data_IF_873003807667
#
_entry.id   IF_873003807667
#
_cell.length_a   1.000
_cell.length_b   1.000
_cell.length_c   1.000
_cell.angle_alpha   90.00
_cell.angle_beta   90.00
_cell.angle_gamma   90.00
#
_symmetry.space_group_name_H-M   'P 1'
#
loop_
_entity.id
_entity.type
_entity.pdbx_description
1 polymer ?
#
# COMPACT_ATOMS: atom_id res chain seq x y z
N UNK A 1 -25.96 5.34 21.50
CA UNK A 1 -26.33 6.48 22.01
C UNK A 1 -27.19 7.00 21.23
N UNK A 2 -26.30 7.73 20.19
CA UNK A 2 -27.21 8.97 19.58
C UNK A 2 -27.84 8.34 18.32
N UNK A 3 -27.50 7.29 17.48
CA UNK A 3 -29.55 6.54 16.88
C UNK A 3 -30.21 5.97 17.67
N UNK A 4 -29.68 5.71 18.81
CA UNK A 4 -31.29 5.16 20.21
C UNK A 4 -31.88 6.40 20.46
N UNK A 5 -31.14 7.44 20.81
CA UNK A 5 -31.83 8.62 21.49
C UNK A 5 -32.96 9.50 20.10
N UNK A 6 -31.77 9.67 19.33
CA UNK A 6 -32.38 10.70 18.00
C UNK A 6 -32.31 9.89 16.99
N UNK A 7 -33.08 8.58 16.45
CA UNK A 7 -33.18 8.17 15.08
C UNK A 7 -33.21 8.88 14.17
N UNK A 8 -33.92 10.06 13.84
CA UNK A 8 -33.86 10.86 12.63
C UNK A 8 -32.49 10.87 12.02
N UNK A 9 -31.34 10.85 13.08
CA UNK A 9 -29.86 11.30 12.80
C UNK A 9 -29.23 10.19 11.86
N UNK A 10 -30.33 8.75 11.78
CA UNK A 10 -29.63 7.98 10.80
C UNK A 10 -29.81 8.05 8.77
N UNK A 11 -30.96 9.18 8.69
CA UNK A 11 -31.40 10.01 7.80
C UNK A 11 -30.44 10.76 7.19
N UNK A 12 -29.83 11.61 8.18
CA UNK A 12 -28.78 12.50 8.15
C UNK A 12 -27.64 11.87 7.61
N UNK A 13 -26.75 10.95 8.55
CA UNK A 13 -26.00 9.90 7.83
C UNK A 13 -26.22 9.69 6.27
N UNK A 14 -27.00 8.83 5.97
CA UNK A 14 -27.60 8.63 4.77
C UNK A 14 -27.42 9.60 3.59
N UNK A 15 -27.76 10.65 3.91
CA UNK A 15 -28.12 12.10 2.95
C UNK A 15 -26.26 12.35 3.20
N UNK A 16 -25.67 11.93 4.02
CA UNK A 16 -24.65 13.21 3.59
C UNK A 16 -23.51 11.56 3.41
N UNK A 17 -23.82 10.23 3.39
CA UNK A 17 -22.96 9.72 2.94
C UNK A 17 -23.09 9.73 1.24
N UNK A 18 -23.38 9.62 0.46
CA UNK A 18 -23.56 10.04 -0.68
C UNK A 18 -22.76 11.44 -1.59
N UNK A 19 -22.93 12.21 -0.88
CA UNK A 19 -21.50 13.20 -1.68
C UNK A 19 -20.14 12.81 -0.71
N UNK A 20 -19.95 11.73 0.37
CA UNK A 20 -18.58 11.36 0.98
C UNK A 20 -18.16 10.08 0.05
N UNK A 21 -19.06 9.59 -0.38
CA UNK A 21 -18.64 8.66 -1.34
C UNK A 21 -18.56 8.78 -2.51
N UNK A 22 -18.91 10.10 -3.40
CA UNK A 22 -18.61 10.58 -4.50
C UNK A 22 -17.10 11.18 -4.56
N UNK A 23 -17.04 12.01 -3.14
CA UNK A 23 -15.79 13.08 -3.17
C UNK A 23 -14.16 11.71 -3.07
N UNK A 24 -14.65 10.72 -2.44
CA UNK A 24 -13.77 9.40 -2.09
C UNK A 24 -13.55 8.61 -3.59
N UNK A 25 -14.62 8.43 -4.18
CA UNK A 25 -14.12 8.22 -6.04
C UNK A 25 -13.52 9.57 -6.75
N UNK A 26 -13.68 10.43 -6.72
CA UNK A 26 -13.20 11.28 -7.35
C UNK A 26 -11.39 11.32 -6.80
N UNK A 27 -11.58 11.09 -5.31
CA UNK A 27 -9.84 11.27 -4.96
C UNK A 27 -9.16 10.09 -5.91
N UNK A 28 -9.91 9.11 -6.08
CA UNK A 28 -8.83 7.66 -6.56
C UNK A 28 -7.79 7.83 -7.57
N UNK A 29 -8.31 8.32 -8.64
CA UNK A 29 -7.96 8.71 -9.42
C UNK A 29 -6.92 9.35 -9.48
N UNK A 30 -6.51 10.68 -9.04
CA UNK A 30 -5.13 11.78 -9.08
C UNK A 30 -4.28 11.14 -7.75
N UNK A 31 -5.04 10.76 -6.52
CA UNK A 31 -4.17 9.62 -5.63
C UNK A 31 -3.72 8.64 -6.19
N UNK A 32 -4.00 8.21 -7.31
CA UNK A 32 -3.33 6.90 -7.81
C UNK A 32 -1.75 7.26 -8.21
N UNK A 33 -2.45 8.53 -9.86
CA UNK A 33 -1.42 8.62 -10.08
C UNK A 33 0.19 9.75 -9.40
N UNK A 34 -0.51 10.34 -8.48
CA UNK A 34 0.58 10.73 -7.49
C UNK A 34 1.71 10.18 -7.16
N UNK A 35 0.55 9.17 -6.89
CA UNK A 35 1.90 7.85 -5.84
C UNK A 35 2.42 7.31 -6.70
N UNK A 36 2.19 6.92 -8.00
CA UNK A 36 3.29 6.47 -9.02
C UNK A 36 3.90 7.86 -9.45
N UNK A 37 3.82 8.68 -9.29
CA UNK A 37 5.07 9.84 -9.76
C UNK A 37 5.78 10.11 -9.11
N UNK A 38 5.61 10.00 -7.41
CA UNK A 38 6.48 10.13 -6.44
C UNK A 38 7.39 8.48 -6.35
N UNK A 39 6.84 7.59 -6.86
CA UNK A 39 7.70 6.34 -6.95
C UNK A 39 8.61 6.35 -7.95
N UNK A 40 8.10 7.16 -9.64
CA UNK A 40 9.32 7.17 -10.07
C UNK A 40 10.33 8.25 -10.00
N UNK A 41 9.94 9.61 -9.38
CA UNK A 41 10.84 10.74 -9.27
C UNK A 41 11.65 10.18 -8.25
N UNK A 42 11.72 9.16 -6.76
CA UNK A 42 12.11 8.96 -6.18
C UNK A 42 13.77 8.17 -6.64
N UNK A 43 13.72 6.99 -7.47
CA UNK A 43 14.39 6.04 -8.29
C UNK A 43 15.61 6.88 -8.57
N UNK A 44 15.77 7.31 -9.38
CA UNK A 44 16.83 8.58 -10.29
C UNK A 44 17.64 9.35 -9.05
N UNK A 45 17.40 9.57 -8.56
CA UNK A 45 17.80 10.80 -7.13
C UNK A 45 18.60 9.47 -6.23
N UNK A 46 18.54 7.92 -5.62
CA UNK A 46 19.01 7.32 -5.22
C UNK A 46 20.13 6.48 -6.43
N UNK A 47 19.73 6.38 -7.72
CA UNK A 47 20.28 5.99 -8.26
C UNK A 47 21.19 6.83 -8.66
N UNK A 48 21.32 8.24 -9.01
CA UNK A 48 22.41 9.11 -9.35
C UNK A 48 23.74 9.26 -7.88
N UNK A 49 22.56 9.12 -6.63
CA UNK A 49 23.43 9.34 -5.58
C UNK A 49 24.52 7.84 -5.08
N UNK A 50 24.14 6.60 -6.07
CA UNK A 50 25.23 5.78 -5.58
C UNK A 50 25.87 5.68 -7.18
N UNK A 51 25.64 6.06 -7.86
CA UNK A 51 26.60 6.55 -8.94
C UNK A 51 28.02 8.08 -8.43
N UNK A 52 27.37 8.78 -7.57
CA UNK A 52 28.36 9.60 -6.80
C UNK A 52 29.62 8.71 -6.46
N UNK A 53 29.08 7.71 -4.89
CA UNK A 53 29.46 6.83 -4.49
C UNK A 53 30.76 6.40 -4.85
N UNK A 54 30.11 5.29 -5.76
CA UNK A 54 30.59 4.56 -6.72
C UNK A 54 32.03 5.57 -7.99
N UNK A 55 31.85 6.47 -8.30
CA UNK A 55 32.55 7.57 -9.24
C UNK A 55 33.25 8.58 -8.42
N UNK A 56 33.22 8.61 -7.11
CA UNK A 56 33.64 9.77 -6.35
C UNK A 56 35.07 10.38 -6.57
N UNK A 57 36.41 9.34 -6.98
CA UNK A 57 37.75 9.37 -7.48
C UNK A 57 38.09 10.30 -8.65
N UNK A 58 37.20 9.16 -9.66
CA UNK A 58 36.69 10.05 -11.02
C UNK A 58 36.42 11.68 -11.14
N UNK A 59 35.30 11.51 -9.96
CA UNK A 59 34.24 12.88 -10.26
C UNK A 59 35.37 14.33 -10.04
N UNK A 60 36.18 13.86 -9.09
CA UNK A 60 37.14 14.61 -8.14
C UNK A 60 38.34 14.68 -9.31
N UNK A 61 38.73 13.70 -10.12
CA UNK A 61 39.96 13.47 -10.52
C UNK A 61 39.74 14.93 -12.05
N UNK A 62 38.37 14.73 -12.45
CA UNK A 62 37.70 15.38 -13.35
C UNK A 62 37.47 16.87 -13.33
N UNK A 63 37.34 16.96 -11.76
CA UNK A 63 37.10 18.81 -11.13
C UNK A 63 34.94 18.67 -11.68
N UNK A 64 34.50 18.06 -11.42
CA UNK A 64 33.03 17.99 -11.93
C UNK A 64 32.51 17.72 -11.12
N UNK A 65 32.98 18.23 -9.76
CA UNK A 65 31.77 18.27 -8.38
C UNK A 65 30.85 18.70 -8.21
N UNK A 66 30.92 20.14 -9.50
CA UNK A 66 29.95 21.35 -9.34
C UNK A 66 28.71 20.68 -10.49
N UNK A 67 29.21 20.20 -11.21
CA UNK A 67 27.55 19.65 -12.49
C UNK A 67 27.18 18.58 -11.77
N UNK A 68 28.24 18.09 -10.99
CA UNK A 68 27.19 16.11 -10.40
C UNK A 68 26.19 16.96 -9.36
N UNK A 69 27.11 17.64 -8.66
CA UNK A 69 26.26 18.62 -7.42
C UNK A 69 24.50 19.17 -7.89
N UNK A 70 24.86 19.91 -9.13
CA UNK A 70 23.81 21.03 -10.16
C UNK A 70 22.69 19.85 -10.34
N UNK A 71 22.97 18.36 -10.80
CA UNK A 71 22.44 17.46 -11.49
C UNK A 71 21.35 16.86 -10.22
N UNK A 72 22.25 16.53 -9.57
CA UNK A 72 21.79 15.82 -7.91
C UNK A 72 20.62 17.09 -7.29
N UNK A 73 20.44 18.30 -7.35
CA UNK A 73 19.78 19.20 -6.69
C UNK A 73 18.56 19.24 -7.55
N UNK A 74 18.70 19.45 -9.35
CA UNK A 74 17.43 19.10 -10.01
C UNK A 74 16.61 17.74 -10.00
N UNK A 75 16.96 16.78 -9.61
CA UNK A 75 16.50 15.75 -9.48
C UNK A 75 15.93 16.08 -8.22
N UNK A 76 16.72 15.90 -7.16
CA UNK A 76 15.96 16.28 -5.92
C UNK A 76 14.65 17.35 -5.65
N UNK A 77 15.02 18.79 -6.24
CA UNK A 77 13.90 19.92 -6.69
C UNK A 77 12.42 19.05 -7.06
N UNK A 78 12.91 18.54 -8.28
CA UNK A 78 11.89 17.58 -8.82
C UNK A 78 10.92 16.51 -8.06
N UNK A 79 11.32 15.76 -6.88
CA UNK A 79 11.11 14.81 -6.17
C UNK A 79 10.42 15.41 -4.97
N UNK A 80 10.68 16.98 -4.62
CA UNK A 80 9.96 17.40 -3.78
C UNK A 80 8.86 18.11 -4.07
N UNK A 81 9.46 18.70 -4.99
CA UNK A 81 8.13 19.11 -5.68
C UNK A 81 6.43 17.99 -6.23
N UNK A 82 6.96 16.97 -6.37
CA UNK A 82 5.69 15.79 -6.43
C UNK A 82 5.68 15.28 -4.87
N UNK A 83 6.74 15.44 -3.98
CA UNK A 83 6.03 15.15 -2.70
C UNK A 83 5.25 16.16 -2.30
N UNK A 84 5.38 17.43 -2.03
CA UNK A 84 4.61 18.61 -1.90
C UNK A 84 2.85 18.45 -2.30
N UNK A 85 3.20 18.03 -3.84
CA UNK A 85 2.09 18.34 -4.59
C UNK A 85 1.28 16.66 -4.02
N UNK A 86 1.56 15.85 -3.82
CA UNK A 86 1.27 14.42 -2.75
C UNK A 86 0.16 14.59 -1.44
N UNK A 87 1.22 15.42 -1.11
CA UNK A 87 1.27 15.76 0.50
C UNK A 87 -0.31 16.82 0.47
N UNK A 88 -0.27 17.59 -0.44
CA UNK A 88 -1.10 18.82 -0.64
C UNK A 88 -2.52 18.02 -1.21
N UNK A 89 -2.49 16.88 -2.00
CA UNK A 89 -3.59 16.36 -2.41
C UNK A 89 -4.18 15.51 -1.24
N UNK A 90 -3.52 15.29 -0.21
CA UNK A 90 -3.96 14.53 1.15
C UNK A 90 -4.61 15.36 1.70
N UNK A 91 -4.04 16.23 1.72
CA UNK A 91 -4.81 17.58 2.96
C UNK A 91 -6.10 18.24 2.34
N UNK A 92 -6.23 18.04 1.35
CA UNK A 92 -7.76 18.95 0.40
C UNK A 92 -8.78 17.40 0.61
N UNK A 93 -8.49 16.47 0.39
CA UNK A 93 -9.29 15.83 1.08
C UNK A 93 -9.39 15.25 2.00
N UNK A 94 -8.85 15.47 3.45
CA UNK A 94 -8.32 15.80 4.85
C UNK A 94 -9.73 16.78 4.98
N UNK A 95 -9.56 18.00 4.64
CA UNK A 95 -10.74 18.90 4.65
C UNK A 95 -11.90 18.52 4.26
N UNK A 96 -11.72 17.86 3.35
CA UNK A 96 -13.17 18.06 2.65
C UNK A 96 -13.83 17.36 3.52
N UNK A 97 -13.40 16.18 3.69
CA UNK A 97 -13.92 14.86 4.32
C UNK A 97 -14.48 15.61 5.85
N UNK A 98 -13.65 16.13 6.53
CA UNK A 98 -13.63 17.31 7.64
C UNK A 98 -14.72 18.05 7.35
N UNK A 99 -15.11 18.81 6.96
CA UNK A 99 -15.95 19.65 6.55
C UNK A 99 -17.65 19.31 6.44
N UNK A 100 -17.53 17.80 6.10
CA UNK A 100 -19.00 17.07 5.79
C UNK A 100 -19.21 16.13 7.15
N UNK A 101 -17.71 16.17 7.96
CA UNK A 101 -17.69 15.76 9.52
C UNK A 101 -18.36 17.06 10.50
N UNK A 102 -18.33 18.02 10.08
CA UNK A 102 -19.02 19.43 10.79
C UNK A 102 -20.15 19.29 10.24
N UNK A 103 -20.83 19.32 9.19
CA UNK A 103 -22.16 19.58 8.55
C UNK A 103 -23.15 17.95 9.78
N UNK A 104 -22.16 16.59 9.92
CA UNK A 104 -22.77 16.07 10.56
C UNK A 104 -23.23 16.37 12.05
N UNK A 105 -22.03 16.91 12.89
CA UNK A 105 -22.20 17.71 13.79
C UNK A 105 -22.60 18.89 13.86
N UNK A 106 -22.81 19.63 13.41
CA UNK A 106 -23.68 20.54 13.23
C UNK A 106 -25.47 20.07 13.44
N UNK A 107 -25.89 19.24 12.51
CA UNK A 107 -27.15 18.89 12.10
C UNK A 107 -27.52 17.80 13.54
N UNK A 108 -26.56 17.23 13.90
CA UNK A 108 -26.67 16.10 15.50
C UNK A 108 -27.13 17.35 16.59
N UNK A 109 -26.28 18.19 16.49
CA UNK A 109 -26.42 19.16 17.51
C UNK A 109 -27.95 20.06 17.79
N UNK A 110 -28.51 20.42 16.19
CA UNK A 110 -29.54 21.10 16.45
C UNK A 110 -30.87 20.23 16.66
N UNK A 111 -30.40 18.41 16.56
CA UNK A 111 -31.37 17.97 16.80
C UNK A 111 -31.26 17.32 18.38
N UNK A 112 -29.96 17.81 18.92
CA UNK A 112 -30.40 17.63 20.36
C UNK A 112 -31.07 18.80 21.07
N UNK A 113 -30.85 19.76 20.63
CA UNK A 113 -31.54 20.58 20.61
C UNK A 113 -33.03 20.59 20.85
N UNK A 114 -33.48 20.27 19.77
CA UNK A 114 -34.95 19.81 19.49
C UNK A 114 -35.44 19.19 20.19
N UNK A 115 -35.05 17.72 20.49
CA UNK A 115 -35.45 16.67 21.57
C UNK A 115 -35.03 17.17 22.95
N UNK A 116 -34.35 18.06 23.50
CA UNK A 116 -34.03 18.72 24.83
C UNK A 116 -35.33 19.61 24.97
N UNK A 117 -35.74 20.66 23.84
CA UNK A 117 -36.67 21.36 24.27
C UNK A 117 -38.39 21.09 24.27
N UNK A 118 -38.34 19.63 23.33
CA UNK A 118 -39.21 18.83 24.00
C UNK A 118 -39.64 17.77 25.14
N UNK A 119 -38.75 18.05 25.87
CA UNK A 119 -38.60 17.06 27.62
C UNK A 119 -38.12 15.86 27.38
N UNK A 120 -37.81 15.06 26.16
CA UNK A 120 -37.64 14.04 25.93
C UNK A 120 -36.67 13.10 26.45
N UNK A 121 -35.35 13.82 26.90
CA UNK A 121 -34.10 13.96 27.22
C UNK A 121 -33.68 14.68 28.21
N UNK A 122 -32.84 14.14 28.99
CA UNK A 122 -32.31 14.62 30.54
C UNK A 122 -31.41 15.61 30.00
N UNK A 123 -31.08 16.91 30.06
CA UNK A 123 -29.55 17.69 30.29
C UNK A 123 -28.75 16.94 30.13
N UNK A 124 -28.06 16.09 30.81
CA UNK A 124 -26.81 15.52 31.44
C UNK A 124 -26.93 14.26 30.01
N UNK A 125 -27.78 13.68 29.32
CA UNK A 125 -27.82 13.14 28.14
C UNK A 125 -27.30 13.39 27.09
N UNK A 126 -27.70 14.88 27.31
CA UNK A 126 -27.13 15.45 26.03
C UNK A 126 -26.37 15.77 25.96
N UNK A 127 -25.72 16.27 26.98
CA UNK A 127 -23.98 16.21 26.97
C UNK A 127 -23.24 15.53 25.90
N UNK A 128 -23.70 14.28 26.94
CA UNK A 128 -23.05 12.74 26.59
C UNK A 128 -22.91 12.70 25.02
N UNK A 129 -24.21 12.79 24.25
CA UNK A 129 -24.44 12.58 22.90
C UNK A 129 -23.91 14.13 22.13
N UNK A 130 -23.94 14.96 22.76
CA UNK A 130 -22.78 16.41 21.73
C UNK A 130 -21.10 16.07 22.12
N UNK A 131 -20.96 15.96 23.13
CA UNK A 131 -19.43 14.97 23.39
C UNK A 131 -19.11 14.48 22.70
N UNK A 132 -19.73 12.67 22.24
CA UNK A 132 -19.35 11.59 21.38
C UNK A 132 -19.27 12.07 19.85
N UNK A 133 -20.63 12.99 19.52
CA UNK A 133 -20.76 13.31 18.37
C UNK A 133 -19.67 14.11 17.51
N UNK A 134 -19.43 15.00 18.75
CA UNK A 134 -18.48 15.61 18.03
C UNK A 134 -16.90 15.20 17.76
N UNK A 135 -16.21 13.67 18.67
CA UNK A 135 -15.61 13.24 18.50
C UNK A 135 -15.40 12.19 17.78
N UNK A 136 -16.78 12.27 16.81
CA UNK A 136 -17.05 10.80 16.14
C UNK A 136 -16.08 11.06 14.59
N UNK A 137 -16.06 12.18 13.58
CA UNK A 137 -15.36 12.92 12.54
C UNK A 137 -14.17 12.77 12.54
N UNK A 138 -13.39 13.26 14.04
CA UNK A 138 -12.21 12.59 14.08
C UNK A 138 -11.62 11.70 14.00
N UNK A 139 -12.06 11.17 14.94
CA UNK A 139 -11.56 9.74 14.67
C UNK A 139 -12.12 8.99 13.53
N UNK A 140 -13.24 9.31 12.78
CA UNK A 140 -13.06 8.52 11.70
C UNK A 140 -12.03 8.88 10.75
N UNK A 141 -11.48 10.12 10.52
CA UNK A 141 -10.69 10.48 9.97
C UNK A 141 -9.02 9.42 10.16
N UNK A 142 -9.05 9.36 11.32
CA UNK A 142 -7.72 9.11 11.59
C UNK A 142 -7.75 7.42 11.35
N UNK A 143 -9.45 6.93 11.87
CA UNK A 143 -9.43 5.03 10.97
C UNK A 143 -9.01 5.17 10.01
N UNK A 144 -9.60 5.87 8.91
CA UNK A 144 -9.43 5.74 7.55
C UNK A 144 -7.94 6.01 7.26
N UNK A 145 -7.55 6.81 7.68
CA UNK A 145 -5.69 7.11 7.44
C UNK A 145 -5.12 5.93 7.96
N UNK A 146 -5.54 5.02 9.02
CA UNK A 146 -4.76 3.85 9.43
C UNK A 146 -5.10 2.93 8.62
N UNK A 147 -6.22 2.49 8.24
CA UNK A 147 -7.02 1.50 7.21
C UNK A 147 -6.19 1.85 6.01
N UNK A 148 -5.82 2.98 5.23
CA UNK A 148 -5.31 3.60 4.03
C UNK A 148 -3.77 2.63 4.33
N UNK A 149 -3.31 3.07 5.24
CA UNK A 149 -1.48 2.83 5.86
C UNK A 149 -1.63 1.43 5.60
N UNK A 150 -2.48 0.39 6.55
CA UNK A 150 -2.33 -0.54 6.92
C UNK A 150 -2.60 -1.58 4.87
N UNK A 151 -3.31 -1.06 4.35
CA UNK A 151 -3.21 -1.40 3.28
C UNK A 151 -2.35 -1.74 2.03
N UNK A 152 -1.88 -0.58 2.40
CA UNK A 152 0.03 -0.47 1.73
C UNK A 152 0.92 -1.10 2.48
N UNK A 153 0.90 -1.14 4.06
CA UNK A 153 1.69 -2.74 4.89
C UNK A 153 1.57 -3.69 4.27
N UNK A 154 -0.03 -4.04 4.16
CA UNK A 154 -0.28 -5.72 3.61
C UNK A 154 0.84 -6.01 2.19
N UNK A 155 0.68 -5.09 1.08
CA UNK A 155 1.24 -5.42 -0.24
C UNK A 155 2.76 -5.66 0.24
N UNK A 156 3.64 -5.32 1.21
CA UNK A 156 4.50 -6.17 1.59
C UNK A 156 4.20 -7.39 1.65
N UNK A 157 3.66 -7.81 2.88
CA UNK A 157 3.30 -9.51 3.09
C UNK A 157 3.13 -10.35 1.98
N UNK A 158 2.39 -9.54 0.73
CA UNK A 158 1.94 -10.31 -0.32
C UNK A 158 3.28 -10.63 -0.99
N UNK A 159 4.10 -9.53 -1.01
CA UNK A 159 5.41 -9.84 -1.56
C UNK A 159 6.61 -11.18 -1.27
N UNK A 160 6.30 -10.62 0.03
CA UNK A 160 6.98 -11.96 1.10
C UNK A 160 6.60 -13.56 0.91
N UNK A 161 4.95 -13.57 0.75
CA UNK A 161 4.43 -14.48 0.85
C UNK A 161 4.87 -14.99 -1.14
N UNK A 162 4.84 -14.30 -2.06
CA UNK A 162 4.88 -14.62 -3.00
C UNK A 162 6.20 -15.22 -3.10
N UNK A 163 7.29 -14.29 -2.87
CA UNK A 163 8.59 -14.98 -2.38
C UNK A 163 9.22 -16.54 -2.06
N UNK A 164 8.25 -16.90 -0.75
CA UNK A 164 7.95 -18.05 -0.67
C UNK A 164 7.45 -19.04 -0.98
N UNK A 165 6.96 -18.79 -1.88
CA UNK A 165 6.00 -19.66 -2.85
C UNK A 165 7.03 -20.08 -4.20
N UNK A 166 7.86 -19.30 -4.63
CA UNK A 166 8.66 -19.42 -5.75
C UNK A 166 9.54 -21.09 -5.26
N UNK A 167 9.52 -21.52 -6.81
CA UNK A 167 10.17 -22.84 -6.70
C UNK A 167 11.55 -22.51 -6.63
N UNK A 168 12.48 -23.18 -5.90
CA UNK A 168 13.76 -23.14 -5.85
C UNK A 168 14.27 -23.54 -7.22
N UNK A 169 15.28 -22.28 -7.47
CA UNK A 169 16.04 -22.35 -9.17
C UNK A 169 16.97 -23.50 -9.16
N UNK A 170 16.55 -24.80 -10.12
CA UNK A 170 17.33 -25.59 -10.91
C UNK A 170 18.97 -24.47 -10.76
N UNK A 171 19.63 -25.60 -9.59
CA UNK A 171 20.97 -24.98 -9.45
C UNK A 171 22.14 -25.38 -10.79
N UNK A 172 22.30 -24.22 -11.57
CA UNK A 172 23.20 -24.66 -12.92
C UNK A 172 24.26 -25.94 -12.61
N UNK A 173 24.55 -26.44 -11.07
CA UNK A 173 25.72 -28.17 -10.57
C UNK A 173 24.38 -28.80 -10.96
N UNK A 174 23.57 -28.49 -11.34
CA UNK A 174 22.23 -29.98 -11.77
C UNK A 174 21.99 -29.73 -12.96
N UNK A 175 22.56 -28.83 -13.51
CA UNK A 175 22.64 -28.77 -15.43
C UNK A 175 23.53 -29.67 -15.49
N UNK A 176 24.95 -28.91 -15.07
CA UNK A 176 25.75 -29.53 -15.49
C UNK A 176 26.26 -30.88 -14.89
N UNK A 177 25.58 -31.36 -13.85
CA UNK A 177 25.86 -32.93 -13.80
C UNK A 177 24.77 -33.83 -14.14
N UNK A 178 23.64 -33.40 -15.00
CA UNK A 178 22.80 -33.78 -15.81
C UNK A 178 22.94 -34.23 -17.43
N UNK A 179 24.00 -32.79 -17.82
CA UNK A 179 24.97 -32.73 -19.25
C UNK A 179 25.88 -33.51 -18.89
N UNK A 180 27.06 -33.79 -17.85
CA UNK A 180 27.78 -34.58 -17.61
C UNK A 180 27.53 -36.44 -17.79
N UNK A 181 26.17 -36.47 -17.07
CA UNK A 181 25.80 -37.92 -16.56
C UNK A 181 25.45 -38.25 -18.44
N UNK A 182 25.19 -37.42 -19.03
CA UNK A 182 24.20 -37.77 -20.47
C UNK A 182 25.60 -37.64 -21.32
N UNK A 183 26.55 -37.33 -21.21
CA UNK A 183 28.20 -37.29 -22.25
C UNK A 183 28.63 -38.37 -21.78
N UNK A 184 28.73 -38.79 -20.92
CA UNK A 184 28.98 -40.09 -19.64
C UNK A 184 28.38 -41.46 -20.65
N UNK A 185 27.31 -41.06 -20.45
CA UNK A 185 26.47 -42.86 -20.49
C UNK A 185 25.96 -42.39 -22.38
N UNK A 186 26.42 -41.53 -23.14
CA UNK A 186 27.07 -41.55 -24.51
C UNK A 186 28.35 -42.31 -24.87
N UNK A 187 29.53 -41.96 -24.01
CA UNK A 187 30.71 -42.59 -24.47
C UNK A 187 31.12 -43.65 -23.60
N UNK A 188 29.95 -44.52 -23.35
CA UNK A 188 30.42 -45.87 -22.51
C UNK A 188 30.38 -46.64 -23.84
N UNK A 189 31.07 -47.73 -24.13
CA UNK A 189 31.31 -48.78 -24.87
C UNK A 189 30.17 -49.31 -24.78
N UNK A 190 29.24 -50.14 -25.84
CA UNK A 190 28.46 -51.10 -25.82
C UNK A 190 29.18 -52.54 -24.89
N UNK A 191 28.30 -52.64 -23.67
CA UNK A 191 28.29 -53.95 -23.17
C UNK A 191 28.12 -54.92 -23.95
N UNK A 192 28.87 -56.18 -24.81
CA UNK A 192 28.55 -57.54 -25.13
C UNK A 192 28.46 -58.01 -24.18
N UNK A 193 26.91 -58.66 -24.13
CA UNK A 193 26.22 -59.44 -23.45
C UNK A 193 26.47 -60.34 -22.83
N UNK A 194 25.76 -60.27 -21.48
CA UNK A 194 25.24 -61.61 -21.02
C UNK A 194 23.90 -61.79 -20.84
N UNK A 195 23.04 -62.67 -21.64
CA UNK A 195 22.36 -63.33 -21.54
C UNK A 195 21.99 -64.38 -20.66
N UNK A 196 20.99 -63.45 -18.89
CA UNK A 196 20.24 -64.57 -17.95
C UNK A 196 19.73 -63.39 -17.25
N UNK A 197 18.38 -64.10 -16.74
CA UNK A 197 17.47 -64.98 -16.95
C UNK A 197 16.32 -64.71 -16.63
N UNK A 198 14.89 -65.62 -17.14
CA UNK A 198 13.79 -64.93 -16.55
C UNK A 198 13.45 -65.16 -14.71
N UNK A 199 12.35 -64.55 -14.37
CA UNK A 199 12.28 -64.65 -13.20
C UNK A 199 11.02 -63.72 -12.80
N UNK A 200 9.68 -64.29 -12.95
CA UNK A 200 8.54 -63.90 -12.29
C UNK A 200 7.95 -62.73 -11.22
N UNK A 201 7.64 -62.14 -10.71
CA UNK A 201 6.29 -61.85 -9.86
C UNK A 201 5.79 -60.86 -9.36
N UNK A 202 4.71 -59.96 -9.46
CA UNK A 202 3.67 -59.48 -8.51
C UNK A 202 4.12 -58.53 -7.50
N UNK A 203 2.68 -58.08 -7.99
CA UNK A 203 2.31 -56.68 -6.83
C UNK A 203 2.73 -55.31 -6.98
N UNK A 204 1.81 -53.78 -7.38
CA UNK A 204 0.65 -53.75 -6.92
C UNK A 204 -0.22 -53.64 -5.54
N UNK A 205 -0.62 -52.37 -5.50
CA UNK A 205 -1.24 -52.21 -4.06
C UNK A 205 -0.38 -51.92 -3.02
N UNK A 206 -0.11 -50.50 -2.50
CA UNK A 206 -1.40 -49.45 -2.17
C UNK A 206 -0.46 -47.88 -2.32
#
# INVERSE_FOLDING_TARGET
LLCVYIPPVIVVVLVLSWPYYKLVEFYRLPARDLRRLEAISKSPVMSHFSEALRGSTTIRAFGKECAFLQHHLKLSEKNVAIYWAKWASNQWITIALEVIGCFLTLASGLLVVYYASSGVISPGICGLILTYTSLVPNQLMWLLKNYSQAEVEFISVERCAEYCRLGVEETEVGRQGTQVRRLGRANSPPLLGTKKGRGSSSRQSL
#
